data_IF_940723901016
#
_entry.id   IF_940723901016
#
_cell.length_a   1.000
_cell.length_b   1.000
_cell.length_c   1.000
_cell.angle_alpha   90.00
_cell.angle_beta   90.00
_cell.angle_gamma   90.00
#
_symmetry.space_group_name_H-M   'P 1'
#
loop_
_entity.id
_entity.type
_entity.pdbx_description
1 polymer ?
#
# COMPACT_ATOMS: atom_id res chain seq x y z
N UNK A 1 -1.21 46.98 -41.23
CA UNK A 1 -2.00 46.26 -39.57
C UNK A 1 -2.75 45.29 -39.91
N UNK A 2 -2.25 44.03 -39.67
CA UNK A 2 -2.91 42.71 -40.27
C UNK A 2 -2.59 41.61 -38.42
N UNK A 3 -1.58 41.77 -37.71
CA UNK A 3 -1.64 40.92 -36.56
C UNK A 3 -2.39 40.46 -35.66
N UNK A 4 -3.37 41.54 -35.62
CA UNK A 4 -4.25 41.49 -34.60
C UNK A 4 -5.93 40.77 -35.06
N UNK A 5 -6.02 40.65 -36.23
CA UNK A 5 -7.05 39.26 -36.81
C UNK A 5 -6.04 38.08 -36.49
N UNK A 6 -5.02 37.84 -37.21
CA UNK A 6 -4.69 36.97 -36.79
C UNK A 6 -4.18 36.27 -35.56
N UNK A 7 -3.69 36.90 -34.33
CA UNK A 7 -4.05 36.31 -33.05
C UNK A 7 -5.13 36.14 -32.54
N UNK A 8 -6.13 37.04 -32.91
CA UNK A 8 -7.48 36.61 -32.34
C UNK A 8 -8.31 35.24 -32.82
N UNK A 9 -7.89 34.87 -34.08
CA UNK A 9 -7.97 33.80 -35.08
C UNK A 9 -7.51 32.96 -34.48
N UNK A 10 -5.94 32.88 -33.94
CA UNK A 10 -5.32 31.83 -33.18
C UNK A 10 -5.83 31.35 -31.50
N UNK A 11 -6.40 32.93 -31.15
CA UNK A 11 -7.21 32.20 -29.32
C UNK A 11 -8.37 31.76 -29.95
N UNK A 12 -9.07 32.22 -31.13
CA UNK A 12 -10.35 31.09 -31.00
C UNK A 12 -10.53 29.87 -31.40
N UNK A 13 -9.36 29.24 -32.25
CA UNK A 13 -8.68 28.29 -32.64
C UNK A 13 -8.11 27.63 -31.74
N UNK A 14 -7.66 28.11 -30.77
CA UNK A 14 -7.32 27.32 -29.43
C UNK A 14 -7.78 27.43 -28.30
N UNK A 15 -9.44 28.15 -28.08
CA UNK A 15 -10.44 28.17 -27.31
C UNK A 15 -11.18 26.62 -27.59
N UNK A 16 -11.51 26.87 -28.45
CA UNK A 16 -12.37 25.28 -29.73
C UNK A 16 -11.54 24.22 -29.74
N UNK A 17 -10.12 24.11 -29.22
CA UNK A 17 -9.47 22.73 -29.22
C UNK A 17 -9.32 22.56 -27.72
N UNK A 18 -8.94 23.87 -26.85
CA UNK A 18 -9.68 23.12 -25.08
C UNK A 18 -11.19 22.89 -25.12
N UNK A 19 -11.55 23.72 -25.41
CA UNK A 19 -13.35 23.02 -25.30
C UNK A 19 -13.72 21.77 -25.74
N UNK A 20 -12.66 20.79 -26.83
CA UNK A 20 -12.59 20.00 -27.77
C UNK A 20 -12.49 18.45 -26.55
N UNK A 21 -10.75 19.13 -26.02
CA UNK A 21 -10.73 18.27 -25.02
C UNK A 21 -10.59 18.40 -23.89
N UNK A 22 -11.43 18.88 -23.15
CA UNK A 22 -12.40 19.42 -21.98
C UNK A 22 -13.48 18.37 -22.09
N UNK A 23 -14.18 18.27 -23.44
CA UNK A 23 -15.59 17.60 -23.63
C UNK A 23 -14.87 16.07 -24.00
N UNK A 24 -13.87 15.83 -24.40
CA UNK A 24 -13.50 14.17 -24.74
C UNK A 24 -12.80 13.89 -23.29
N UNK A 25 -12.74 14.76 -22.34
CA UNK A 25 -12.23 14.35 -20.70
C UNK A 25 -13.45 13.97 -19.91
N UNK A 26 -13.96 14.72 -20.18
CA UNK A 26 -15.57 14.83 -19.42
C UNK A 26 -16.21 13.00 -19.41
N UNK A 27 -16.17 12.77 -21.09
CA UNK A 27 -16.64 11.20 -21.73
C UNK A 27 -15.66 10.33 -21.20
N UNK A 28 -14.36 10.61 -21.19
CA UNK A 28 -13.06 9.53 -20.90
C UNK A 28 -13.33 9.59 -19.20
N UNK A 29 -13.69 10.62 -18.50
CA UNK A 29 -13.94 10.11 -17.03
C UNK A 29 -15.16 9.34 -16.46
N UNK A 30 -16.23 9.58 -17.26
CA UNK A 30 -17.74 8.83 -17.40
C UNK A 30 -17.49 7.33 -17.78
N UNK A 31 -16.36 6.89 -18.65
CA UNK A 31 -15.69 6.08 -19.28
C UNK A 31 -15.20 4.86 -18.07
N UNK A 32 -14.06 5.77 -17.01
CA UNK A 32 -13.60 5.29 -16.37
C UNK A 32 -14.38 4.88 -15.16
N UNK A 33 -15.41 5.81 -14.81
CA UNK A 33 -16.19 5.64 -13.30
C UNK A 33 -16.69 3.96 -14.30
N UNK A 34 -17.46 3.38 -15.54
CA UNK A 34 -18.15 3.09 -15.93
C UNK A 34 -17.50 1.56 -15.94
N UNK A 35 -16.05 1.63 -15.74
CA UNK A 35 -15.20 0.58 -15.96
C UNK A 35 -14.96 0.21 -14.86
N UNK A 36 -15.04 1.09 -13.40
CA UNK A 36 -14.67 0.50 -12.07
C UNK A 36 -15.76 0.25 -11.47
N UNK A 37 -17.11 -0.14 -12.24
CA UNK A 37 -18.45 -0.25 -11.42
C UNK A 37 -19.02 -1.95 -12.29
N UNK A 38 -18.28 -1.82 -13.18
CA UNK A 38 -18.37 -3.00 -14.29
C UNK A 38 -17.13 -3.83 -14.08
N UNK A 39 -15.72 -3.64 -12.96
CA UNK A 39 -14.60 -4.33 -12.21
C UNK A 39 -15.46 -5.04 -11.39
N UNK A 40 -16.05 -4.46 -10.37
CA UNK A 40 -16.75 -4.80 -9.32
C UNK A 40 -18.10 -5.84 -9.44
N UNK A 41 -18.72 -5.06 -9.99
CA UNK A 41 -19.15 -6.48 -11.24
C UNK A 41 -19.08 -7.77 -11.33
N UNK A 42 -18.10 -7.73 -11.77
CA UNK A 42 -17.17 -9.27 -12.28
C UNK A 42 -16.52 -9.91 -10.84
N UNK A 43 -15.94 -8.82 -10.46
CA UNK A 43 -15.35 -9.60 -8.89
C UNK A 43 -16.86 -10.11 -8.29
N UNK A 44 -17.96 -9.51 -7.73
CA UNK A 44 -19.34 -9.93 -7.51
C UNK A 44 -19.42 -11.23 -8.05
N UNK A 45 -19.72 -11.30 -9.21
CA UNK A 45 -19.69 -12.64 -9.97
C UNK A 45 -18.60 -13.59 -9.57
N UNK A 46 -17.71 -13.46 -9.58
CA UNK A 46 -16.64 -14.46 -9.54
C UNK A 46 -16.40 -15.11 -7.66
N UNK A 47 -16.99 -14.40 -6.95
CA UNK A 47 -17.31 -14.38 -5.87
C UNK A 47 -19.10 -15.08 -5.34
N UNK A 48 -19.80 -15.48 -6.50
CA UNK A 48 -21.32 -15.22 -6.23
C UNK A 48 -21.44 -16.52 -5.72
N UNK A 49 -20.57 -17.59 -5.10
CA UNK A 49 -20.69 -18.72 -4.47
C UNK A 49 -20.49 -18.46 -2.70
N UNK A 50 -20.14 -17.69 -2.69
CA UNK A 50 -19.87 -17.03 -1.35
C UNK A 50 -20.62 -15.54 -0.70
N UNK A 51 -21.12 -15.14 -1.62
CA UNK A 51 -21.75 -13.81 -1.42
C UNK A 51 -23.28 -13.93 -1.64
N UNK A 52 -24.11 -13.85 -0.06
CA UNK A 52 -25.07 -14.07 -0.92
C UNK A 52 -25.98 -12.67 -1.26
N UNK A 53 -27.14 -12.82 -1.87
CA UNK A 53 -27.48 -11.83 -2.97
C UNK A 53 -28.03 -11.02 -2.47
N UNK A 54 -28.36 -10.77 -0.86
CA UNK A 54 -28.92 -9.86 0.07
C UNK A 54 -27.59 -8.80 0.31
N UNK A 55 -26.49 -9.48 0.15
CA UNK A 55 -24.95 -8.62 0.57
C UNK A 55 -24.24 -8.16 -0.22
N UNK A 56 -24.73 -8.96 -1.69
CA UNK A 56 -23.81 -7.68 -3.10
C UNK A 56 -23.68 -6.44 -3.02
N UNK A 57 -24.56 -5.26 -2.56
CA UNK A 57 -24.73 -4.44 -2.74
C UNK A 57 -23.65 -3.54 -1.63
N UNK A 58 -23.74 -4.23 -0.61
CA UNK A 58 -22.57 -4.04 0.75
C UNK A 58 -20.60 -4.35 -0.25
N UNK A 59 -21.09 -5.45 -1.06
CA UNK A 59 -19.69 -6.04 -1.03
C UNK A 59 -19.29 -5.04 -2.16
N UNK A 60 -20.33 -4.45 -2.81
CA UNK A 60 -20.05 -3.24 -4.52
C UNK A 60 -19.52 -2.37 -3.43
N UNK A 61 -19.95 -2.26 -2.66
CA UNK A 61 -19.34 -0.55 -1.93
C UNK A 61 -18.05 -0.87 -1.61
N UNK A 62 -17.26 -2.22 -0.99
CA UNK A 62 -16.32 -2.33 -0.45
C UNK A 62 -15.57 -2.54 -1.37
N UNK A 63 -15.95 -3.18 -2.70
CA UNK A 63 -14.24 -2.95 -3.78
C UNK A 63 -14.43 -1.53 -4.28
N UNK A 64 -15.24 -0.87 -4.58
CA UNK A 64 -14.73 0.62 -4.69
C UNK A 64 -14.43 1.14 -3.94
N UNK A 65 -14.77 1.75 -2.50
CA UNK A 65 -13.90 2.06 -1.60
C UNK A 65 -12.75 1.61 -1.49
N UNK A 66 -12.35 0.31 -1.38
CA UNK A 66 -10.86 -0.20 -1.25
C UNK A 66 -10.16 0.07 -2.23
N UNK A 67 -10.85 0.09 -3.37
CA UNK A 67 -9.86 0.50 -4.86
C UNK A 67 -9.81 2.09 -4.95
N UNK A 68 -10.91 2.31 -4.10
CA UNK A 68 -10.84 4.27 -4.23
C UNK A 68 -9.55 4.23 -2.89
N UNK A 69 -9.92 4.23 -1.89
CA UNK A 69 -8.59 4.07 -0.86
C UNK A 69 -7.10 3.66 -1.21
N UNK A 70 -7.29 2.44 -1.68
CA UNK A 70 -5.61 2.27 -1.63
C UNK A 70 -4.98 3.10 -3.03
N UNK A 71 -5.52 3.58 -4.05
CA UNK A 71 -5.60 4.08 -4.84
C UNK A 71 -4.72 5.75 -4.66
N UNK A 72 -5.45 6.75 -3.53
CA UNK A 72 -4.76 7.86 -2.56
C UNK A 72 -4.01 7.28 -1.89
N UNK A 73 -3.74 5.96 -1.01
CA UNK A 73 -2.86 5.76 -0.39
C UNK A 73 -1.05 5.83 -0.89
N UNK A 74 -1.62 5.04 -2.58
CA UNK A 74 -0.56 5.03 -3.23
C UNK A 74 -0.19 6.19 -3.87
N UNK A 75 -0.85 7.30 -4.11
CA UNK A 75 -0.79 8.56 -4.21
C UNK A 75 -0.05 9.11 -3.51
N UNK A 76 -0.43 9.29 -2.28
CA UNK A 76 0.35 9.66 -1.21
C UNK A 76 1.57 9.23 -1.05
N UNK A 77 1.97 8.30 -1.21
CA UNK A 77 3.10 7.01 -1.14
C UNK A 77 4.09 8.16 -1.95
N UNK A 78 3.80 7.86 -3.62
CA UNK A 78 4.35 8.48 -4.56
C UNK A 78 4.56 9.98 -4.40
N UNK A 79 3.90 10.62 -3.88
CA UNK A 79 4.01 12.14 -3.55
C UNK A 79 5.21 12.70 -2.68
N UNK A 80 5.36 11.41 -2.14
CA UNK A 80 6.51 11.43 -0.40
C UNK A 80 7.59 10.99 -1.12
N UNK A 81 8.19 10.27 -2.30
CA UNK A 81 8.99 9.88 -2.78
C UNK A 81 9.40 10.54 -3.75
N UNK A 82 8.92 11.41 -4.67
CA UNK A 82 8.83 12.45 -5.47
C UNK A 82 9.55 13.72 -4.66
N UNK A 83 8.64 13.78 -3.86
CA UNK A 83 9.40 15.29 -2.92
C UNK A 83 11.16 15.36 -2.59
N UNK A 84 11.83 15.98 -3.09
CA UNK A 84 13.07 15.74 -2.38
C UNK A 84 13.06 16.42 -0.96
N UNK A 85 13.37 15.39 -0.01
CA UNK A 85 14.21 15.31 1.24
C UNK A 85 14.80 16.06 2.26
N UNK A 86 13.58 17.79 2.02
CA UNK A 86 13.31 18.97 3.39
C UNK A 86 12.45 18.41 4.14
N UNK A 87 12.63 17.76 5.03
CA UNK A 87 12.26 17.41 5.91
C UNK A 87 12.75 16.26 7.17
N UNK A 88 13.26 17.00 8.11
CA UNK A 88 13.48 16.22 9.73
C UNK A 88 12.75 15.04 9.95
N UNK A 89 13.74 13.95 9.49
CA UNK A 89 13.12 13.16 10.56
C UNK A 89 12.17 12.59 11.70
N UNK A 90 10.81 12.41 11.85
CA UNK A 90 10.46 12.64 13.09
C UNK A 90 11.16 11.59 13.76
N UNK A 91 11.42 12.14 15.19
CA UNK A 91 12.04 11.36 16.02
C UNK A 91 11.28 9.83 16.20
N UNK A 92 11.46 8.43 16.48
CA UNK A 92 10.82 7.89 16.67
C UNK A 92 10.26 7.84 17.96
N UNK A 93 8.95 8.33 18.08
CA UNK A 93 8.36 7.76 19.26
C UNK A 93 8.41 6.53 19.72
N UNK A 94 8.61 6.31 20.68
CA UNK A 94 8.54 4.90 21.52
C UNK A 94 7.26 4.83 21.77
N UNK A 95 6.84 3.48 21.40
CA UNK A 95 4.76 3.26 21.45
C UNK A 95 4.50 3.65 23.25
N UNK A 96 3.72 4.23 23.14
CA UNK A 96 3.49 4.35 24.40
C UNK A 96 2.50 3.25 25.31
N UNK A 97 3.00 2.25 26.29
CA UNK A 97 2.12 1.39 26.62
C UNK A 97 0.82 1.53 26.92
N UNK A 98 0.52 0.46 26.58
CA UNK A 98 -1.07 0.62 27.02
C UNK A 98 -1.44 0.17 28.17
N UNK A 99 -2.03 1.10 28.89
CA UNK A 99 -2.65 1.17 30.70
C UNK A 99 -3.01 0.14 30.98
N UNK A 100 -4.02 -0.53 30.12
CA UNK A 100 -5.03 -1.51 30.38
C UNK A 100 -4.47 -3.34 30.13
N UNK A 101 -2.90 -3.23 30.05
CA UNK A 101 -2.51 -3.92 30.86
C UNK A 101 -2.09 -4.93 32.30
N UNK A 102 -2.32 -3.76 32.67
CA UNK A 102 -2.00 -3.89 34.45
C UNK A 102 -3.48 -4.54 34.94
N UNK A 103 -4.20 -4.64 34.13
CA UNK A 103 -5.71 -5.12 35.36
C UNK A 103 -6.31 -6.18 34.06
N UNK A 104 -4.94 -7.01 33.69
CA UNK A 104 -5.40 -8.25 32.80
C UNK A 104 -4.71 -9.51 33.76
N UNK A 105 -5.56 -10.42 34.51
CA UNK A 105 -4.82 -11.52 35.03
C UNK A 105 -3.91 -11.94 34.37
N UNK A 106 -2.70 -12.32 34.75
CA UNK A 106 -1.42 -12.96 34.10
C UNK A 106 -2.12 -13.90 34.19
N UNK A 107 -1.73 -14.98 33.41
CA UNK A 107 -1.82 -16.66 33.68
C UNK A 107 -0.77 -16.90 34.41
N UNK A 108 -0.54 -17.65 35.96
CA UNK A 108 0.60 -18.07 36.34
C UNK A 108 1.32 -18.60 35.96
N UNK A 109 2.02 -18.11 35.02
CA UNK A 109 3.80 -19.13 34.63
C UNK A 109 4.65 -18.94 36.21
N UNK A 110 5.14 -20.32 36.36
CA UNK A 110 5.29 -20.94 37.39
C UNK A 110 7.07 -20.56 36.97
N UNK A 111 7.84 -20.56 38.15
CA UNK A 111 8.65 -19.52 38.01
C UNK A 111 9.74 -21.03 37.65
N UNK A 112 10.52 -20.85 36.27
CA UNK A 112 11.04 -21.76 35.62
C UNK A 112 12.64 -20.95 35.29
N UNK A 113 13.31 -20.60 35.46
CA UNK A 113 14.70 -19.94 35.59
C UNK A 113 14.70 -19.29 34.43
N UNK A 114 15.50 -18.00 34.78
CA UNK A 114 16.17 -16.91 33.93
C UNK A 114 17.55 -17.98 32.84
N UNK A 115 17.30 -18.30 31.98
CA UNK A 115 18.23 -19.28 30.73
C UNK A 115 19.07 -18.16 30.73
N UNK A 116 20.02 -18.13 30.71
CA UNK A 116 21.17 -17.25 29.79
C UNK A 116 20.85 -17.86 28.76
N UNK A 117 20.69 -16.58 27.62
CA UNK A 117 20.81 -17.31 26.13
C UNK A 117 21.92 -18.38 26.21
N UNK A 118 21.26 -19.36 25.39
CA UNK A 118 22.42 -20.47 25.57
C UNK A 118 22.77 -19.71 24.22
N UNK A 119 24.16 -20.59 23.59
CA UNK A 119 24.78 -20.38 22.55
C UNK A 119 24.08 -20.89 21.03
N UNK A 120 22.75 -21.14 21.42
CA UNK A 120 22.05 -21.84 20.23
C UNK A 120 20.56 -20.92 19.66
N UNK A 121 20.37 -19.84 20.76
CA UNK A 121 19.66 -18.46 20.96
C UNK A 121 20.50 -17.58 20.31
N UNK A 122 21.60 -17.25 20.35
CA UNK A 122 22.27 -16.31 19.78
C UNK A 122 23.03 -16.60 18.13
N UNK A 123 23.49 -18.11 17.71
CA UNK A 123 23.25 -18.00 16.46
C UNK A 123 21.54 -18.41 15.46
N UNK A 124 20.65 -18.65 16.57
CA UNK A 124 19.48 -18.45 15.50
C UNK A 124 19.15 -16.79 15.90
N UNK A 125 19.91 -15.99 16.76
CA UNK A 125 19.74 -14.34 16.58
C UNK A 125 20.37 -14.26 14.90
N UNK A 126 21.69 -14.38 14.96
CA UNK A 126 22.53 -14.49 13.83
C UNK A 126 21.82 -14.91 12.56
N UNK A 127 21.33 -15.70 12.44
CA UNK A 127 20.94 -16.07 11.48
C UNK A 127 19.51 -15.46 11.18
N UNK A 128 18.54 -14.92 12.09
CA UNK A 128 17.72 -14.56 11.34
C UNK A 128 18.11 -13.25 10.95
N UNK A 129 19.19 -12.59 11.66
CA UNK A 129 19.22 -10.97 11.25
C UNK A 129 20.14 -11.09 9.81
N UNK A 130 20.65 -12.37 9.33
CA UNK A 130 21.62 -12.28 7.90
C UNK A 130 20.71 -12.82 7.16
N UNK A 131 19.59 -13.40 7.57
CA UNK A 131 18.51 -13.20 6.15
C UNK A 131 17.66 -12.46 6.27
N UNK A 132 17.73 -11.39 7.05
CA UNK A 132 16.48 -10.33 6.58
C UNK A 132 17.86 -8.85 5.84
N UNK A 133 18.90 -9.60 6.03
CA UNK A 133 19.97 -8.58 5.28
C UNK A 133 19.78 -8.66 4.15
N UNK A 134 19.66 -10.33 4.01
CA UNK A 134 19.43 -11.48 2.16
C UNK A 134 18.31 -11.17 1.65
N UNK A 135 17.40 -10.73 2.35
CA UNK A 135 16.38 -10.37 1.78
C UNK A 135 15.77 -9.34 1.37
N UNK A 136 16.34 -8.64 2.14
CA UNK A 136 16.81 -6.74 1.86
C UNK A 136 17.26 -6.42 0.53
N UNK A 137 18.67 -7.22 -0.02
CA UNK A 137 19.58 -6.83 -0.69
C UNK A 137 19.47 -7.22 -1.79
N UNK A 138 18.77 -8.94 -1.95
CA UNK A 138 18.41 -9.31 -3.24
C UNK A 138 16.84 -9.56 -3.29
N UNK A 139 16.13 -8.83 -2.75
CA UNK A 139 14.45 -8.70 -2.79
C UNK A 139 14.28 -10.44 -3.06
N UNK A 140 14.92 -11.23 -2.43
CA UNK A 140 13.76 -12.72 -2.25
C UNK A 140 13.05 -12.53 -0.99
N UNK A 141 12.37 -13.56 -0.91
CA UNK A 141 11.15 -13.56 0.40
C UNK A 141 12.40 -14.23 1.64
N UNK A 142 11.80 -14.05 2.84
CA UNK A 142 12.66 -13.95 4.01
C UNK A 142 12.84 -15.77 4.22
N UNK A 143 11.67 -16.63 3.57
CA UNK A 143 11.81 -18.06 4.12
C UNK A 143 13.20 -18.55 3.32
N UNK A 144 13.62 -18.37 1.87
CA UNK A 144 14.37 -18.68 0.79
C UNK A 144 16.03 -18.01 1.16
N UNK A 145 15.41 -16.72 1.64
CA UNK A 145 16.59 -15.66 2.47
C UNK A 145 17.24 -16.50 3.46
N UNK A 146 16.25 -17.20 5.06
CA UNK A 146 16.54 -17.77 5.64
C UNK A 146 17.39 -19.09 5.57
N UNK A 147 16.76 -19.99 4.43
CA UNK A 147 17.47 -21.23 4.32
C UNK A 147 19.02 -21.15 3.56
N UNK A 148 19.54 -19.83 3.63
CA UNK A 148 20.71 -19.13 3.04
C UNK A 148 21.50 -18.62 3.92
N UNK A 149 20.70 -18.25 4.73
CA UNK A 149 21.40 -17.71 6.25
C UNK A 149 21.98 -18.65 6.85
N UNK A 150 20.92 -20.15 7.07
CA UNK A 150 21.59 -21.07 7.70
C UNK A 150 22.35 -21.70 7.42
N UNK A 151 22.63 -22.17 6.23
CA UNK A 151 23.68 -22.61 5.24
C UNK A 151 24.99 -21.83 5.30
N UNK A 152 24.82 -20.37 5.62
CA UNK A 152 25.88 -19.88 5.77
C UNK A 152 27.06 -20.03 6.99
N UNK A 153 25.94 -20.13 8.33
CA UNK A 153 25.85 -20.09 9.25
C UNK A 153 25.97 -21.25 9.88
N UNK A 154 25.76 -21.96 9.60
CA UNK A 154 25.55 -23.72 10.29
C UNK A 154 26.46 -24.58 9.39
N UNK A 155 26.91 -24.31 8.29
CA UNK A 155 27.69 -24.82 6.99
C UNK A 155 27.31 -26.84 7.14
#
# INVERSE_FOLDING_TARGET
MNGGQDVNEVIAALQNELAMEQAKNAVLLEKLLGYEDELSDVRLEEFSDVIPNEDRNYWRSQFLENSKAASEFLGRLRNRIEAPASGSAPAKQAPRPMHNRAAAPMPKTSPGAGVAPSADQDLAAKIRNRAQEIANRDRISFTAAFSRAERELRG
#
